data_IF_470088973992
#
_entry.id   IF_470088973992
#
_cell.length_a   1.000
_cell.length_b   1.000
_cell.length_c   1.000
_cell.angle_alpha   90.00
_cell.angle_beta   90.00
_cell.angle_gamma   90.00
#
_symmetry.space_group_name_H-M   'P 1'
#
loop_
_entity.id
_entity.type
_entity.pdbx_description
1 polymer ?
#
# COMPACT_ATOMS: atom_id res chain seq x y z
N UNK A 1 9.45 10.24 0.74
CA UNK A 1 8.90 9.70 0.91
C UNK A 1 9.21 8.39 -0.47
N UNK A 2 9.34 9.48 -1.86
CA UNK A 2 10.22 9.19 -3.20
C UNK A 2 11.47 8.46 -2.77
N UNK A 3 12.31 9.29 -2.05
CA UNK A 3 13.81 8.96 -1.85
C UNK A 3 13.70 7.68 -0.89
N UNK A 4 12.74 7.40 -0.59
CA UNK A 4 12.74 5.65 0.45
C UNK A 4 12.22 4.52 -0.58
N UNK A 5 11.32 4.94 -1.33
CA UNK A 5 10.70 4.45 -2.58
C UNK A 5 11.81 3.64 -3.59
N UNK A 6 12.64 5.43 -4.27
CA UNK A 6 14.01 4.91 -4.55
C UNK A 6 15.12 4.16 -4.18
N UNK A 7 15.11 4.19 -2.88
CA UNK A 7 16.32 3.55 -2.56
C UNK A 7 16.45 2.02 -1.99
N UNK A 8 14.92 1.53 -1.90
CA UNK A 8 14.88 0.52 -1.01
C UNK A 8 13.85 -0.60 -2.16
N UNK A 9 13.14 -0.03 -3.02
CA UNK A 9 11.87 -0.77 -3.87
C UNK A 9 10.55 -1.10 -3.48
N UNK A 10 9.20 -0.88 -3.65
CA UNK A 10 7.96 -0.93 -3.32
C UNK A 10 7.80 -2.41 -2.21
N UNK A 11 8.43 -3.35 -2.79
CA UNK A 11 8.59 -4.55 -2.72
C UNK A 11 9.01 -4.80 -1.32
N UNK A 12 9.81 -3.84 -0.52
CA UNK A 12 10.63 -3.31 0.46
C UNK A 12 10.22 -2.64 1.56
N UNK A 13 8.79 -1.90 0.79
CA UNK A 13 8.18 -0.80 1.46
C UNK A 13 6.88 -0.98 1.52
N UNK A 14 6.08 -0.40 3.10
CA UNK A 14 4.68 -0.51 3.47
C UNK A 14 3.89 0.62 3.45
N UNK A 15 2.69 0.94 3.43
CA UNK A 15 2.09 1.91 4.04
C UNK A 15 1.69 1.76 5.07
N UNK A 16 1.55 2.66 6.32
CA UNK A 16 0.97 2.43 7.93
C UNK A 16 0.64 3.82 8.64
N UNK A 17 -0.18 3.61 9.36
CA UNK A 17 -1.07 4.91 9.42
C UNK A 17 -0.85 6.00 10.76
N UNK A 18 -0.02 4.64 11.73
CA UNK A 18 -0.11 4.81 12.76
C UNK A 18 -0.97 5.18 13.84
N UNK A 19 -2.08 5.08 13.55
CA UNK A 19 -3.74 5.58 14.69
C UNK A 19 -3.81 4.28 15.55
N UNK A 20 -4.17 5.52 17.02
CA UNK A 20 -4.33 6.51 16.94
C UNK A 20 -3.74 7.62 17.25
N UNK A 21 -2.25 7.53 17.30
CA UNK A 21 -1.27 8.78 17.47
C UNK A 21 -1.42 9.93 16.66
N UNK A 22 -1.91 9.33 15.30
CA UNK A 22 -1.47 10.89 14.41
C UNK A 22 -2.71 11.69 14.12
N UNK A 23 -4.00 10.93 14.93
CA UNK A 23 -5.56 11.54 15.28
C UNK A 23 -5.62 13.25 15.85
N UNK A 24 -4.16 13.44 16.24
CA UNK A 24 -3.81 15.25 16.69
C UNK A 24 -3.23 15.66 15.45
N UNK A 25 -2.85 15.30 14.36
CA UNK A 25 -2.14 15.94 13.09
C UNK A 25 -3.38 15.68 12.25
N UNK A 26 -4.24 15.17 12.24
CA UNK A 26 -4.73 14.62 10.53
C UNK A 26 -5.95 13.35 10.73
N UNK A 27 -7.11 13.72 10.19
CA UNK A 27 -8.67 13.10 9.96
C UNK A 27 -7.65 11.20 9.45
N UNK A 28 -8.30 10.24 9.64
CA UNK A 28 -7.55 8.94 8.48
C UNK A 28 -8.01 8.88 7.29
N UNK A 29 -9.19 9.65 7.01
CA UNK A 29 -9.64 9.42 5.62
C UNK A 29 -8.08 10.58 5.06
N UNK A 30 -8.08 11.97 5.41
CA UNK A 30 -6.19 12.61 4.93
C UNK A 30 -5.24 11.44 4.87
N UNK A 31 -5.23 10.86 5.76
CA UNK A 31 -3.66 9.89 5.56
C UNK A 31 -3.99 8.94 4.82
N UNK A 32 -5.26 8.39 4.47
CA UNK A 32 -5.72 7.59 3.35
C UNK A 32 -5.63 8.00 1.85
N UNK A 33 -6.03 9.13 1.91
CA UNK A 33 -5.99 9.69 0.71
C UNK A 33 -4.48 10.78 0.19
N UNK A 34 -4.13 10.66 1.10
CA UNK A 34 -2.22 10.94 0.71
C UNK A 34 -1.42 9.57 0.48
N UNK A 35 -2.18 8.58 1.09
CA UNK A 35 -1.14 7.57 0.69
C UNK A 35 -1.55 7.22 -1.11
N UNK A 36 -3.14 7.01 -0.99
CA UNK A 36 -3.38 6.77 -2.73
C UNK A 36 -3.29 7.93 -4.11
N UNK A 37 -2.85 8.91 -2.89
CA UNK A 37 -2.03 10.50 -4.41
C UNK A 37 -0.54 9.57 -4.84
N UNK A 38 0.27 9.46 -3.66
CA UNK A 38 1.80 8.66 -3.53
C UNK A 38 1.93 7.80 -4.56
N UNK A 39 0.73 6.49 -4.67
CA UNK A 39 0.77 5.83 -5.35
C UNK A 39 -0.22 5.62 -6.83
N UNK A 40 -0.54 7.32 -7.30
CA UNK A 40 -1.12 7.23 -8.10
C UNK A 40 -0.68 6.79 -9.61
N UNK A 41 0.58 7.40 -9.43
CA UNK A 41 1.12 6.76 -11.12
C UNK A 41 2.25 5.12 -10.79
N UNK A 42 1.82 4.79 -9.55
CA UNK A 42 2.18 3.25 -9.76
C UNK A 42 1.67 2.42 -10.85
N UNK A 43 2.43 1.16 -10.67
CA UNK A 43 1.21 0.22 -11.23
C UNK A 43 1.05 -1.01 -10.43
N UNK A 44 0.15 -1.54 -10.99
CA UNK A 44 -0.79 -2.65 -10.31
C UNK A 44 0.34 -3.23 -8.92
N UNK A 45 1.08 -3.74 -9.25
CA UNK A 45 2.09 -4.90 -8.87
C UNK A 45 2.60 -3.90 -7.29
N UNK A 46 3.34 -2.71 -8.16
CA UNK A 46 3.85 -1.76 -6.98
C UNK A 46 2.63 -0.98 -5.79
N UNK A 47 1.45 -1.09 -6.38
CA UNK A 47 0.59 -0.89 -5.71
C UNK A 47 0.06 -1.79 -4.92
N UNK A 48 0.31 -2.97 -5.06
CA UNK A 48 0.23 -4.42 -3.99
C UNK A 48 1.21 -4.48 -3.34
N UNK A 49 2.83 -3.93 -3.79
CA UNK A 49 3.91 -4.08 -2.71
C UNK A 49 3.14 -3.22 -1.20
N UNK A 50 3.46 -1.68 -2.07
CA UNK A 50 3.13 -0.83 -0.64
C UNK A 50 1.77 -1.22 0.46
N UNK A 51 0.65 -1.51 -0.48
CA UNK A 51 -0.50 -1.66 0.42
C UNK A 51 -0.70 -2.94 0.86
N UNK A 52 -0.06 -4.13 0.34
CA UNK A 52 -0.28 -5.36 1.42
C UNK A 52 0.70 -6.73 1.16
N UNK A 53 1.07 -6.75 -0.03
CA UNK A 53 2.36 -7.97 -0.45
C UNK A 53 3.29 -7.65 0.31
N UNK A 54 3.90 -6.82 0.65
CA UNK A 54 5.67 -6.21 1.29
C UNK A 54 5.21 -6.64 3.17
N UNK A 55 3.97 -5.85 3.33
CA UNK A 55 3.50 -6.60 4.50
C UNK A 55 3.23 -8.23 4.58
N UNK A 56 2.41 -8.77 4.11
CA UNK A 56 1.92 -9.97 3.66
C UNK A 56 3.58 -10.95 3.47
N UNK A 57 4.47 -10.89 3.09
CA UNK A 57 5.72 -11.11 3.25
C UNK A 57 5.90 -10.93 4.14
N UNK A 58 6.45 -9.78 4.76
CA UNK A 58 7.23 -9.54 6.07
C UNK A 58 6.99 -9.94 6.94
N UNK A 59 5.67 -10.40 7.43
CA UNK A 59 4.75 -10.50 8.48
C UNK A 59 4.68 -11.78 8.55
N UNK A 60 4.34 -12.43 7.52
CA UNK A 60 4.21 -14.05 6.45
C UNK A 60 2.66 -13.99 7.33
N UNK A 61 1.83 -13.17 6.62
CA UNK A 61 0.60 -13.44 7.05
C UNK A 61 0.11 -14.11 5.96
N UNK A 62 -1.15 -14.97 6.03
CA UNK A 62 -1.48 -15.79 5.25
C UNK A 62 -2.40 -15.32 4.25
N UNK A 63 -2.25 -15.20 2.75
CA UNK A 63 -2.59 -14.30 1.60
C UNK A 63 -3.56 -15.72 0.93
N UNK A 64 -4.91 -15.75 0.79
CA UNK A 64 -5.72 -16.57 0.24
C UNK A 64 -5.23 -16.60 -1.01
N UNK A 65 -5.38 -17.34 -1.55
CA UNK A 65 -5.85 -17.74 -3.88
C UNK A 65 -6.78 -16.80 -4.45
N UNK A 66 -7.74 -16.25 -3.34
CA UNK A 66 -8.09 -15.26 -4.04
C UNK A 66 -7.82 -13.86 -3.65
N UNK A 67 -6.54 -13.65 -2.98
CA UNK A 67 -6.51 -12.31 -2.95
C UNK A 67 -4.99 -12.07 -4.45
N UNK A 68 -4.63 -13.17 -4.60
CA UNK A 68 -3.66 -12.72 -6.01
C UNK A 68 -4.75 -12.35 -7.15
N UNK A 69 -5.94 -13.21 -7.12
CA UNK A 69 -6.64 -13.24 -8.57
C UNK A 69 -7.89 -12.08 -8.56
N UNK A 70 -8.05 -11.70 -7.58
CA UNK A 70 -9.52 -10.61 -7.53
C UNK A 70 -9.24 -9.37 -8.11
N UNK A 71 -7.69 -9.18 -8.38
CA UNK A 71 -6.95 -7.45 -9.01
C UNK A 71 -7.41 -7.64 -10.59
N UNK A 72 -7.15 -8.55 -11.13
CA UNK A 72 -7.05 -8.53 -12.62
C UNK A 72 -8.75 -8.31 -12.90
N UNK A 73 -9.74 -8.11 -12.12
CA UNK A 73 -10.88 -8.32 -13.34
C UNK A 73 -11.39 -6.94 -13.21
N UNK A 74 -11.24 -5.93 -12.36
CA UNK A 74 -11.90 -4.48 -12.08
C UNK A 74 -10.70 -3.36 -12.88
N UNK A 75 -10.31 -3.24 -13.99
CA UNK A 75 -10.18 -2.58 -15.10
C UNK A 75 -10.89 -2.04 -16.30
N UNK A 76 -12.30 -2.04 -16.28
CA UNK A 76 -13.73 -1.95 -16.80
C UNK A 76 -14.68 -0.83 -15.94
N UNK A 77 -14.66 0.49 -15.92
CA UNK A 77 -15.91 1.09 -15.98
C UNK A 77 -15.06 2.23 -15.39
#
# INVERSE_FOLDING_TARGET
METVLDAFGTDRCMFESNFPMDKGSYSYSNGWNAMKRIAENFNQTEKDDLFWRSAARFYRLPVDAGMDSARHAKADI
#
